data_IF_036723637606
#
_entry.id   IF_036723637606
#
_cell.length_a   1.000
_cell.length_b   1.000
_cell.length_c   1.000
_cell.angle_alpha   90.00
_cell.angle_beta   90.00
_cell.angle_gamma   90.00
#
_symmetry.space_group_name_H-M   'P 1'
#
loop_
_entity.id
_entity.type
_entity.pdbx_description
1 polymer ?
#
# COMPACT_ATOMS: atom_id res chain seq x y z
N UNK A 1 1.39 37.68 20.84
CA UNK A 1 1.86 36.95 19.19
C UNK A 1 0.59 35.75 19.13
N UNK A 2 -0.46 35.69 18.96
CA UNK A 2 -1.26 34.43 18.97
C UNK A 2 -0.80 33.53 17.40
N UNK A 3 -0.08 33.04 17.56
CA UNK A 3 0.39 31.64 16.25
C UNK A 3 -0.50 31.29 16.16
N UNK A 4 -1.25 31.46 14.80
CA UNK A 4 -2.37 30.74 13.96
C UNK A 4 -1.68 29.39 13.79
N UNK A 5 -2.61 28.26 14.28
CA UNK A 5 -2.45 26.84 14.30
C UNK A 5 -2.88 26.77 12.99
N UNK A 6 -2.39 26.63 11.77
CA UNK A 6 -2.76 26.56 10.64
C UNK A 6 -2.91 24.76 10.25
N UNK A 7 -4.40 24.66 10.31
CA UNK A 7 -4.35 23.20 10.06
C UNK A 7 -4.16 22.25 8.80
N UNK A 8 -3.39 21.70 9.15
CA UNK A 8 -2.91 21.07 8.28
C UNK A 8 -3.61 20.46 7.30
N UNK A 9 -4.37 20.17 7.66
CA UNK A 9 -5.57 19.59 6.40
C UNK A 9 -5.50 20.67 5.67
N UNK A 10 -5.00 21.88 5.60
CA UNK A 10 -5.94 23.19 4.57
C UNK A 10 -3.92 23.39 3.35
N UNK A 11 -3.05 22.76 3.72
CA UNK A 11 -1.62 22.72 3.38
C UNK A 11 -1.62 21.77 1.80
N UNK A 12 -2.44 20.47 2.02
CA UNK A 12 -3.02 19.66 0.92
C UNK A 12 -3.63 19.88 -0.04
N UNK A 13 -5.04 20.88 -0.11
CA UNK A 13 -5.74 21.14 -0.59
C UNK A 13 -5.48 22.33 -1.48
N UNK A 14 -4.17 22.52 -1.73
CA UNK A 14 -3.81 23.87 -2.71
C UNK A 14 -2.28 23.29 -3.31
N UNK A 15 -2.64 22.27 -3.98
CA UNK A 15 -1.82 21.66 -5.05
C UNK A 15 -2.90 21.60 -6.40
N UNK A 16 -3.04 22.38 -7.02
CA UNK A 16 -3.58 22.51 -8.98
C UNK A 16 -4.13 21.09 -9.06
N UNK A 17 -5.74 21.02 -8.77
CA UNK A 17 -6.54 20.56 -9.18
C UNK A 17 -6.56 20.89 -10.65
N UNK A 18 -5.44 21.17 -11.72
CA UNK A 18 -5.47 21.38 -12.95
C UNK A 18 -6.03 20.13 -13.49
N UNK A 19 -7.43 21.02 -13.95
CA UNK A 19 -8.37 19.96 -14.09
C UNK A 19 -8.31 18.53 -14.51
N UNK A 20 -8.32 17.63 -13.95
CA UNK A 20 -8.56 16.28 -14.22
C UNK A 20 -9.61 15.90 -15.49
N UNK A 21 -9.17 15.83 -16.46
CA UNK A 21 -10.19 15.57 -17.25
C UNK A 21 -10.27 14.11 -17.39
N UNK A 22 -11.88 14.24 -17.75
CA UNK A 22 -12.27 13.22 -17.02
C UNK A 22 -12.35 12.25 -17.94
N UNK A 23 -11.94 10.88 -17.38
CA UNK A 23 -11.19 9.50 -18.31
C UNK A 23 -12.38 8.81 -18.69
N UNK A 24 -12.82 8.12 -19.82
CA UNK A 24 -13.53 7.25 -20.13
C UNK A 24 -13.17 6.05 -20.91
N UNK A 25 -13.63 4.84 -20.52
CA UNK A 25 -13.55 3.78 -21.36
C UNK A 25 -14.71 3.43 -22.10
N UNK A 26 -14.44 2.15 -23.01
CA UNK A 26 -15.35 1.88 -24.04
C UNK A 26 -16.43 1.84 -23.93
N UNK A 27 -16.79 1.23 -22.92
CA UNK A 27 -18.09 1.26 -22.50
C UNK A 27 -19.33 2.79 -21.99
N UNK A 28 -17.75 3.99 -22.02
CA UNK A 28 -18.62 5.24 -21.37
C UNK A 28 -18.64 5.72 -20.14
N UNK A 29 -18.30 4.63 -19.07
CA UNK A 29 -18.00 4.87 -17.74
C UNK A 29 -16.84 5.68 -17.51
N UNK A 30 -17.22 6.62 -16.43
CA UNK A 30 -16.12 7.34 -16.15
C UNK A 30 -14.74 6.89 -15.60
N UNK A 31 -13.94 6.72 -15.57
CA UNK A 31 -12.85 5.88 -14.77
C UNK A 31 -12.65 6.19 -13.57
N UNK A 32 -12.52 5.67 -12.16
CA UNK A 32 -11.68 6.07 -11.18
C UNK A 32 -10.60 6.02 -11.27
N UNK A 33 -9.54 7.08 -10.30
CA UNK A 33 -8.02 6.82 -10.70
C UNK A 33 -7.67 5.88 -9.47
N UNK A 34 -7.15 4.87 -9.81
CA UNK A 34 -6.46 4.34 -8.97
C UNK A 34 -4.96 4.14 -9.06
N UNK A 35 -4.68 3.33 -7.83
CA UNK A 35 -3.52 3.41 -7.27
C UNK A 35 -2.41 1.91 -7.33
N UNK A 36 -0.97 1.64 -8.49
CA UNK A 36 -0.33 0.30 -8.14
C UNK A 36 -0.23 0.10 -7.37
N UNK A 37 -0.26 -1.09 -7.09
CA UNK A 37 0.37 -1.83 -5.58
C UNK A 37 1.39 -2.93 -6.09
N UNK A 38 2.15 -3.16 -7.60
CA UNK A 38 2.85 -4.07 -7.92
C UNK A 38 4.17 -4.09 -7.61
N UNK A 39 5.20 -3.93 -7.09
CA UNK A 39 6.26 -3.90 -6.82
C UNK A 39 7.17 -3.07 -7.83
N UNK A 40 6.82 -3.24 -9.31
CA UNK A 40 7.36 -2.47 -10.18
C UNK A 40 6.97 -1.15 -10.21
N UNK A 41 5.83 -0.97 -9.92
CA UNK A 41 4.86 0.36 -10.16
C UNK A 41 4.67 0.99 -8.94
N UNK A 42 5.00 0.80 -7.77
CA UNK A 42 4.24 1.07 -6.25
C UNK A 42 4.00 2.88 -6.39
N UNK A 43 2.67 2.79 -5.85
CA UNK A 43 2.20 3.97 -5.20
C UNK A 43 1.65 4.98 -7.14
N UNK A 44 1.98 4.21 -8.28
CA UNK A 44 1.24 4.89 -9.69
C UNK A 44 0.38 5.12 -9.75
N UNK A 45 -0.20 5.79 -10.28
CA UNK A 45 -1.69 5.97 -10.57
C UNK A 45 -2.29 5.95 -12.15
N UNK A 46 -3.16 5.10 -11.83
CA UNK A 46 -3.36 4.80 -13.78
C UNK A 46 -5.21 4.77 -13.19
N UNK A 47 -6.10 4.94 -14.78
CA UNK A 47 -7.33 4.28 -14.74
C UNK A 47 -7.41 3.30 -15.43
N UNK A 48 -8.67 2.29 -14.71
CA UNK A 48 -8.61 1.14 -15.69
C UNK A 48 -10.12 0.96 -16.07
N UNK A 49 -10.66 0.34 -16.53
CA UNK A 49 -11.79 -0.59 -16.94
C UNK A 49 -12.79 -1.10 -15.57
N UNK A 50 -13.55 -0.71 -15.51
CA UNK A 50 -14.46 -0.90 -14.17
C UNK A 50 -14.49 -2.77 -14.45
N UNK A 51 -14.34 -3.21 -15.25
CA UNK A 51 -14.37 -4.49 -15.85
C UNK A 51 -12.97 -5.21 -16.11
N UNK A 52 -11.97 -4.37 -16.00
CA UNK A 52 -11.05 -5.12 -16.18
C UNK A 52 -10.23 -6.48 -15.73
N UNK A 53 -10.10 -7.36 -16.61
CA UNK A 53 -9.90 -8.72 -15.86
C UNK A 53 -10.88 -9.84 -16.44
N UNK A 54 -12.29 -8.88 -16.43
CA UNK A 54 -13.35 -9.71 -16.91
C UNK A 54 -13.73 -9.87 -18.03
N UNK A 55 -14.34 -10.94 -18.56
CA UNK A 55 -15.10 -11.15 -20.15
C UNK A 55 -15.33 -10.15 -20.80
N UNK A 56 -15.77 -9.51 -20.17
CA UNK A 56 -16.91 -8.15 -20.20
C UNK A 56 -15.74 -6.50 -20.34
N UNK A 57 -14.29 -7.18 -20.04
CA UNK A 57 -13.41 -6.30 -20.44
C UNK A 57 -13.39 -5.50 -21.19
N UNK A 58 -13.61 -4.42 -21.91
CA UNK A 58 -12.51 -3.40 -23.03
C UNK A 58 -11.29 -3.07 -22.78
N UNK A 59 -10.69 -3.65 -21.98
CA UNK A 59 -9.32 -3.78 -21.94
C UNK A 59 -8.70 -2.46 -22.11
N UNK A 60 -9.22 -1.70 -21.41
CA UNK A 60 -9.25 0.18 -21.56
C UNK A 60 -8.30 0.47 -20.27
N UNK A 61 -6.89 0.48 -20.12
CA UNK A 61 -6.13 1.12 -18.93
C UNK A 61 -5.34 2.49 -19.60
N UNK A 62 -5.03 3.29 -18.92
CA UNK A 62 -4.00 4.43 -18.89
C UNK A 62 -3.18 5.31 -17.42
N UNK A 63 -1.76 5.11 -17.98
CA UNK A 63 -1.31 5.89 -16.46
C UNK A 63 -1.56 7.44 -16.71
N UNK A 64 -1.82 7.42 -15.14
CA UNK A 64 -1.82 9.40 -14.51
C UNK A 64 -0.63 9.57 -14.29
N UNK A 65 0.51 8.80 -13.66
CA UNK A 65 1.63 9.73 -13.77
C UNK A 65 2.77 9.05 -14.40
N UNK A 66 4.02 9.53 -14.76
CA UNK A 66 5.20 9.46 -15.48
C UNK A 66 5.49 8.14 -14.56
N UNK A 67 6.37 7.66 -15.58
CA UNK A 67 7.21 6.35 -15.85
C UNK A 67 8.15 6.82 -14.68
N UNK A 68 7.89 5.57 -13.39
CA UNK A 68 8.70 5.69 -12.53
C UNK A 68 10.14 5.51 -12.56
N UNK A 69 10.88 6.21 -12.24
CA UNK A 69 12.61 6.37 -12.62
C UNK A 69 12.99 4.41 -12.32
N UNK A 70 14.04 3.95 -13.33
CA UNK A 70 14.81 2.55 -12.77
C UNK A 70 15.20 2.28 -11.22
N UNK A 71 15.44 3.52 -10.56
CA UNK A 71 16.39 3.33 -9.33
C UNK A 71 15.45 3.51 -8.41
N UNK A 72 14.13 3.70 -8.27
CA UNK A 72 13.32 3.97 -7.32
C UNK A 72 12.38 1.99 -7.61
N UNK A 73 12.51 1.73 -8.61
CA UNK A 73 12.00 0.51 -9.16
C UNK A 73 13.03 -0.59 -8.33
N UNK A 74 14.20 -0.46 -7.73
CA UNK A 74 15.11 -1.21 -7.17
C UNK A 74 15.17 -0.93 -5.55
N UNK A 75 15.29 0.72 -5.38
CA UNK A 75 15.17 1.14 -3.96
C UNK A 75 14.01 1.00 -3.38
N UNK A 76 13.29 1.52 -3.70
CA UNK A 76 11.44 1.17 -2.88
C UNK A 76 11.65 -0.41 -2.43
N UNK A 77 11.26 -1.37 -3.40
CA UNK A 77 11.23 -2.69 -2.63
C UNK A 77 12.49 -3.22 -2.02
N UNK A 78 13.79 -2.56 -1.63
CA UNK A 78 14.74 -3.15 -0.89
C UNK A 78 14.39 -2.37 0.32
N UNK A 79 14.20 -1.29 0.36
CA UNK A 79 13.68 -0.41 1.23
C UNK A 79 12.65 -0.66 2.45
N UNK A 80 11.59 -1.74 1.56
CA UNK A 80 10.63 -1.68 2.44
C UNK A 80 10.46 -3.53 2.85
N UNK A 81 11.41 -4.12 2.29
CA UNK A 81 12.14 -5.78 2.57
C UNK A 81 12.70 -5.12 4.08
N UNK A 82 13.81 -3.90 3.82
CA UNK A 82 14.21 -3.98 5.14
C UNK A 82 13.69 -3.54 6.57
N UNK A 83 12.53 -2.55 6.00
CA UNK A 83 11.73 -2.16 7.16
C UNK A 83 11.01 -3.69 7.79
N UNK A 84 10.50 -4.49 6.81
CA UNK A 84 9.68 -5.83 7.74
C UNK A 84 10.59 -6.49 8.26
N UNK A 85 12.42 -6.53 7.51
CA UNK A 85 12.70 -7.37 8.58
C UNK A 85 13.14 -6.99 9.83
N UNK A 86 13.32 -5.58 9.60
CA UNK A 86 13.10 -4.60 11.03
C UNK A 86 12.39 -4.83 12.29
N UNK A 87 11.52 -4.56 11.53
CA UNK A 87 9.95 -4.87 12.08
C UNK A 87 9.50 -5.95 12.89
N UNK A 88 10.20 -7.57 12.06
CA UNK A 88 9.58 -8.50 12.57
C UNK A 88 10.96 -8.55 13.80
N UNK A 89 12.50 -8.18 13.77
CA UNK A 89 13.53 -8.20 14.66
C UNK A 89 13.01 -7.76 16.11
N UNK A 90 12.26 -6.29 16.10
CA UNK A 90 11.74 -5.44 16.94
C UNK A 90 10.74 -6.45 17.62
N UNK A 91 9.72 -6.61 17.22
CA UNK A 91 8.80 -7.61 17.72
C UNK A 91 9.26 -9.03 18.59
N UNK A 92 10.70 -9.40 17.69
CA UNK A 92 11.09 -10.98 18.05
C UNK A 92 12.25 -10.21 19.55
N UNK A 93 12.33 -9.26 19.91
CA UNK A 93 13.57 -8.52 21.18
C UNK A 93 12.07 -8.72 22.10
N UNK A 94 11.23 -7.78 21.68
CA UNK A 94 9.96 -7.40 22.59
C UNK A 94 9.44 -8.57 22.78
N UNK A 95 8.86 -9.64 22.67
CA UNK A 95 9.07 -10.77 22.85
C UNK A 95 9.90 -11.46 23.96
N UNK A 96 10.76 -11.55 23.88
CA UNK A 96 12.29 -11.81 24.42
C UNK A 96 12.10 -11.03 26.14
N UNK A 97 11.83 -9.69 26.01
CA UNK A 97 12.03 -9.34 27.04
C UNK A 97 10.71 -9.35 27.87
N UNK A 98 9.67 -9.69 27.34
CA UNK A 98 8.51 -10.37 27.53
C UNK A 98 8.60 -11.19 28.81
N UNK A 99 9.22 -12.45 28.09
CA UNK A 99 9.71 -13.35 28.64
C UNK A 99 10.25 -13.78 30.04
N UNK A 100 11.67 -12.93 29.73
CA UNK A 100 12.51 -12.58 31.09
C UNK A 100 11.63 -11.97 32.63
N UNK A 101 10.18 -11.72 32.01
CA UNK A 101 9.34 -11.50 33.08
C UNK A 101 8.52 -12.43 33.48
N UNK A 102 8.34 -13.42 32.82
CA UNK A 102 6.91 -14.29 33.37
C UNK A 102 7.65 -15.52 33.89
N UNK A 103 9.15 -15.59 34.10
CA UNK A 103 10.03 -16.82 34.54
C UNK A 103 9.20 -17.05 36.36
N UNK A 104 7.97 -16.84 36.90
CA UNK A 104 7.39 -17.24 37.63
C UNK A 104 6.15 -16.83 37.76
N UNK A 105 5.67 -18.10 36.80
CA UNK A 105 3.88 -18.55 37.01
C UNK A 105 3.75 -19.92 36.30
N UNK A 106 3.31 -21.19 36.46
CA UNK A 106 3.33 -22.48 36.05
C UNK A 106 2.39 -22.35 34.90
N UNK A 107 3.04 -22.96 33.90
CA UNK A 107 2.80 -23.71 32.25
C UNK A 107 0.54 -23.82 33.07
N UNK A 108 -0.07 -23.35 31.72
CA UNK A 108 -1.71 -23.89 31.57
C UNK A 108 -1.30 -23.78 30.36
N UNK A 109 -1.87 -24.86 29.44
CA UNK A 109 -1.92 -25.29 27.48
C UNK A 109 -3.02 -24.66 27.34
N UNK A 110 -2.38 -23.89 26.04
CA UNK A 110 -4.31 -23.78 24.70
C UNK A 110 -3.71 -23.58 23.44
N UNK A 111 -3.86 -24.66 22.77
CA UNK A 111 -4.12 -25.28 21.90
C UNK A 111 -4.39 -24.27 20.65
N UNK A 112 -3.65 -23.49 19.80
CA UNK A 112 -4.54 -22.91 19.08
C UNK A 112 -3.73 -22.60 17.32
N UNK A 113 -4.62 -23.03 16.69
CA UNK A 113 -4.55 -23.25 14.86
C UNK A 113 -4.17 -22.49 14.11
N UNK A 114 -3.25 -22.57 13.62
CA UNK A 114 -2.73 -21.33 12.76
C UNK A 114 -3.22 -21.70 11.34
N UNK A 115 -4.31 -20.70 10.47
CA UNK A 115 -4.70 -20.57 9.18
C UNK A 115 -3.72 -20.29 8.55
N UNK A 116 -2.65 -21.05 7.43
CA UNK A 116 -1.91 -20.35 6.81
C UNK A 116 -2.87 -19.41 5.56
N UNK A 117 -2.75 -18.43 5.81
CA UNK A 117 -3.00 -17.57 4.50
C UNK A 117 -2.01 -17.15 3.60
N UNK A 118 -1.52 -17.92 2.47
CA UNK A 118 -0.95 -17.68 1.31
C UNK A 118 -0.69 -16.56 0.42
N UNK A 119 0.37 -15.67 0.46
CA UNK A 119 0.84 -14.42 0.15
C UNK A 119 0.61 -14.03 -1.35
N UNK A 120 1.01 -15.17 -2.60
CA UNK A 120 1.48 -15.67 -3.55
C UNK A 120 0.52 -15.67 -4.54
N UNK A 121 -0.39 -14.86 -5.00
CA UNK A 121 -1.43 -15.25 -5.83
C UNK A 121 -1.89 -13.71 -6.06
N UNK A 122 -1.34 -13.01 -7.03
CA UNK A 122 -1.59 -12.22 -8.04
C UNK A 122 -0.72 -11.86 -9.27
N UNK A 123 -1.56 -12.47 -10.54
CA UNK A 123 -0.49 -12.36 -11.70
C UNK A 123 -0.73 -11.21 -12.02
#
# INVERSE_FOLDING_TARGET
>A
ATVARKSLTRLCLKEEDHELKEVRCKHGFVLPLLTSWTLRNLGRRYWGCTYYGNARSCNFWLWKDDYIDPRSKFVIPKLLGRIVELEHSVESSRKVETSDKEVNMPTKSTKSMESKIDMNKIE
#
